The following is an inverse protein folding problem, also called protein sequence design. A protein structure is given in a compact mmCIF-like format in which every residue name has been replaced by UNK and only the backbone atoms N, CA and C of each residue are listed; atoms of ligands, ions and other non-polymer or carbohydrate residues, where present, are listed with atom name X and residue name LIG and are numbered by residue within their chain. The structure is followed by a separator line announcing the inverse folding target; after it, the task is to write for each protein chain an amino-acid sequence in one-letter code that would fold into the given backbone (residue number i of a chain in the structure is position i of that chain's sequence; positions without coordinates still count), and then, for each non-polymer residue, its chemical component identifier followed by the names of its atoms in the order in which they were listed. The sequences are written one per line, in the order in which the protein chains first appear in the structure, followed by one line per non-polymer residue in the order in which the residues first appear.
data_IF_909529164378
#
_entry.id   IF_909529164378
#
_cell.length_a   1.000
_cell.length_b   1.000
_cell.length_c   1.000
_cell.angle_alpha   90.00
_cell.angle_beta   90.00
_cell.angle_gamma   90.00
#
_symmetry.space_group_name_H-M   'P 1'
#
loop_
_entity.id
_entity.type
_entity.pdbx_description
1 polymer ?
#
# COMPACT_ATOMS: atom_id res chain seq x y z
N UNK A 1 13.41 -13.31 -1.40
CA UNK A 1 12.50 -12.45 -1.84
C UNK A 1 11.87 -11.90 -0.81
N UNK A 2 11.36 -10.53 -0.50
CA UNK A 2 10.65 -9.93 0.58
C UNK A 2 9.13 -10.33 0.41
N UNK A 3 8.65 -10.90 1.29
CA UNK A 3 6.86 -11.12 1.18
C UNK A 3 6.22 -10.00 1.22
N UNK A 4 4.79 -9.18 0.99
CA UNK A 4 4.12 -7.97 0.69
C UNK A 4 3.83 -8.18 2.71
N UNK A 5 3.70 -9.65 3.22
CA UNK A 5 3.08 -9.88 4.31
C UNK A 5 4.03 -9.17 5.18
N UNK A 6 5.60 -9.18 5.30
CA UNK A 6 6.52 -8.59 5.64
C UNK A 6 6.82 -7.45 6.67
N UNK A 7 5.75 -6.45 5.69
CA UNK A 7 5.63 -5.15 5.91
C UNK A 7 4.28 -4.57 5.78
N UNK A 8 3.24 -4.96 5.16
CA UNK A 8 2.17 -4.41 5.02
C UNK A 8 1.22 -4.77 5.73
N UNK A 9 1.49 -6.05 6.70
CA UNK A 9 0.79 -6.08 7.70
C UNK A 9 0.59 -5.07 8.62
N UNK A 10 1.98 -4.68 9.08
CA UNK A 10 1.73 -3.56 10.00
C UNK A 10 0.37 -2.38 9.30
N UNK A 11 0.83 -1.88 8.19
CA UNK A 11 0.19 -0.69 7.84
C UNK A 11 -1.43 -1.23 7.32
N UNK A 12 -1.61 -2.27 7.47
CA UNK A 12 -2.86 -2.45 7.13
C UNK A 12 -4.07 -2.59 8.36
N UNK A 13 -3.48 -3.23 9.20
CA UNK A 13 -3.86 -3.39 10.42
C UNK A 13 -3.90 -2.47 11.33
N UNK A 14 -3.33 -1.64 11.24
CA UNK A 14 -3.72 0.12 11.91
C UNK A 14 -3.89 0.98 11.17
N UNK A 15 -4.36 1.12 9.95
CA UNK A 15 -4.58 1.59 8.60
C UNK A 15 -3.87 3.19 8.96
N UNK A 16 -2.47 2.79 8.62
CA UNK A 16 -1.51 3.56 8.73
C UNK A 16 -1.12 4.28 9.98
N UNK A 17 -1.89 3.94 11.26
CA UNK A 17 -1.57 4.77 11.90
C UNK A 17 -0.05 4.42 12.69
N UNK A 18 0.95 5.45 12.88
CA UNK A 18 2.17 5.52 13.33
C UNK A 18 3.08 5.05 12.35
N UNK A 19 2.83 4.93 11.36
CA UNK A 19 3.35 4.94 9.48
C UNK A 19 3.76 5.81 8.80
N UNK A 20 2.76 7.14 8.88
CA UNK A 20 2.79 8.06 8.47
C UNK A 20 2.82 9.14 9.56
N UNK A 21 3.23 10.79 9.72
CA UNK A 21 3.17 11.87 10.30
C UNK A 21 1.06 11.59 10.35
N UNK A 22 1.08 12.32 12.00
CA UNK A 22 -0.21 12.41 12.20
C UNK A 22 -0.91 13.37 11.66
N UNK A 23 -0.96 13.66 10.97
CA UNK A 23 -1.64 14.88 9.54
C UNK A 23 -1.92 14.14 8.69
N UNK A 24 -1.13 13.02 7.89
CA UNK A 24 -1.07 12.33 6.40
C UNK A 24 -1.99 11.62 7.08
N UNK A 25 -1.81 10.86 8.19
CA UNK A 25 -2.84 9.90 8.90
C UNK A 25 -4.29 10.61 8.92
N UNK A 26 -4.50 11.04 9.42
CA UNK A 26 -6.23 12.15 9.91
C UNK A 26 -6.21 12.06 8.33
N UNK A 27 -5.54 12.92 7.25
CA UNK A 27 -6.01 12.82 5.76
C UNK A 27 -6.40 11.10 4.92
N UNK A 28 -5.58 10.68 5.21
CA UNK A 28 -5.65 9.35 4.74
C UNK A 28 -6.94 8.73 5.20
N UNK A 29 -7.37 8.53 6.79
CA UNK A 29 -8.81 8.50 7.50
C UNK A 29 -9.97 9.30 6.80
N UNK A 30 -9.91 10.48 6.78
CA UNK A 30 -10.78 11.50 5.56
C UNK A 30 -11.41 10.48 4.42
N UNK A 31 -9.91 10.08 3.13
CA UNK A 31 -10.14 9.51 2.22
C UNK A 31 -10.63 8.22 2.09
N UNK A 32 -10.30 7.38 2.94
CA UNK A 32 -10.62 6.02 3.44
C UNK A 32 -12.30 5.85 3.76
N UNK A 33 -12.74 6.83 4.77
CA UNK A 33 -14.20 7.19 4.52
C UNK A 33 -15.18 7.75 3.94
N UNK A 34 -14.40 8.32 3.29
CA UNK A 34 -15.33 8.97 1.64
C UNK A 34 -15.30 7.51 0.76
N UNK A 35 -13.84 7.08 0.58
CA UNK A 35 -13.73 6.03 -0.91
C UNK A 35 -13.99 4.91 -0.41
N UNK A 36 -13.64 4.43 0.90
CA UNK A 36 -13.88 3.15 1.34
C UNK A 36 -12.39 2.21 1.15
N UNK A 37 -12.36 1.16 1.12
CA UNK A 37 -11.30 0.61 1.51
C UNK A 37 -9.98 -0.01 0.12
N UNK A 38 -10.45 0.78 -0.76
CA UNK A 38 -9.41 1.21 -2.16
C UNK A 38 -8.20 1.51 -1.58
N UNK A 39 -8.15 2.95 -0.89
CA UNK A 39 -7.57 3.97 -0.20
C UNK A 39 -6.26 2.78 0.29
N UNK A 40 -6.57 2.27 1.12
CA UNK A 40 -5.34 0.91 1.53
C UNK A 40 -4.74 0.70 0.63
N UNK A 41 -4.98 -0.20 -0.44
CA UNK A 41 -3.93 -0.29 -2.06
C UNK A 41 -3.50 0.67 -2.16
N UNK A 42 -4.18 1.75 -2.46
CA UNK A 42 -3.13 2.87 -3.10
C UNK A 42 -2.61 3.66 -2.29
N UNK A 43 -2.48 4.07 -1.28
CA UNK A 43 -1.77 4.15 -0.03
C UNK A 43 -0.65 3.48 0.09
N UNK A 44 -0.41 2.04 -0.08
CA UNK A 44 0.80 1.27 -0.02
C UNK A 44 1.40 1.17 -1.12
N UNK A 45 0.88 1.38 -2.25
CA UNK A 45 1.34 1.41 -3.66
C UNK A 45 1.87 2.93 -3.60
N UNK A 46 1.62 3.86 -3.02
CA UNK A 46 2.26 5.73 -3.16
C UNK A 46 3.56 5.31 -2.39
N UNK A 47 2.97 5.08 -1.27
CA UNK A 47 4.41 4.82 -0.03
C UNK A 47 5.62 3.91 -1.44
N UNK A 48 5.15 2.99 -1.54
CA UNK A 48 6.45 2.12 -2.32
C UNK A 48 6.95 2.62 -3.58
N UNK A 49 5.56 3.34 -4.10
CA UNK A 49 6.51 4.28 -5.48
C UNK A 49 7.32 5.63 -5.51
N UNK A 50 7.11 5.94 -3.94
CA UNK A 50 7.92 7.06 -3.41
C UNK A 50 9.30 6.16 -3.29
N UNK A 51 9.51 5.73 -2.78
CA UNK A 51 10.76 4.67 -2.01
C UNK A 51 11.14 3.77 -3.25
N UNK A 52 10.47 3.18 -3.87
CA UNK A 52 11.23 2.39 -5.23
C UNK A 52 12.80 2.72 -5.74
N UNK A 53 13.27 4.02 -5.74
CA UNK A 53 14.43 4.17 -5.96
C UNK A 53 15.32 3.50 -4.78
N UNK A 54 15.05 3.64 -3.71
CA UNK A 54 15.75 3.35 -2.38
C UNK A 54 15.88 1.81 -2.57
N UNK A 55 14.82 1.27 -2.51
CA UNK A 55 14.73 0.11 -2.52
C UNK A 55 15.16 -1.22 -3.82
N UNK A 56 15.52 -0.65 -4.83
CA UNK A 56 16.13 -0.75 -5.94
C UNK A 56 17.53 -0.36 -5.88
N UNK A 57 17.70 0.19 -5.36
CA UNK A 57 19.49 0.77 -5.23
C UNK A 57 20.49 -0.40 -5.34
N UNK A 58 21.60 -0.55 -6.27
CA UNK A 58 22.16 -1.67 -6.12
C UNK A 58 22.72 -2.28 -4.78
N UNK A 59 23.21 -1.25 -3.64
CA UNK A 59 23.24 -1.48 -2.50
C UNK A 59 22.33 -1.95 -1.61
N UNK A 60 20.98 -1.98 -2.26
CA UNK A 60 19.83 -2.26 -1.03
C UNK A 60 19.94 -4.20 -1.12
N UNK A 61 19.66 -4.18 0.52
CA UNK A 61 20.03 -5.73 0.74
C UNK A 61 18.37 -5.94 1.44
N UNK A 62 18.21 -7.47 1.60
CA UNK A 62 16.55 -7.43 2.81
C UNK A 62 16.80 -6.59 4.50
N UNK A 63 17.92 -6.55 5.02
CA UNK A 63 17.51 -5.71 6.21
C UNK A 63 17.54 -4.37 5.79
N UNK A 64 18.37 -3.81 4.75
CA UNK A 64 17.97 -2.29 4.60
C UNK A 64 16.98 -1.92 4.18
N UNK A 65 16.11 -3.08 3.04
CA UNK A 65 15.05 -2.56 2.38
C UNK A 65 13.94 -2.93 3.35
N UNK A 66 13.97 -4.43 4.28
CA UNK A 66 12.78 -4.13 6.08
C UNK A 66 12.72 -2.87 6.84
N UNK A 67 13.97 -2.44 7.07
CA UNK A 67 14.41 -1.07 7.90
C UNK A 67 13.30 -0.12 7.59
N UNK A 68 14.26 0.32 6.21
CA UNK A 68 13.02 1.31 5.18
C UNK A 68 11.30 1.19 5.83
N UNK A 69 11.13 0.04 4.92
CA UNK A 69 9.82 -0.55 4.99
C UNK A 69 8.88 -0.49 6.26
N UNK A 70 9.97 -0.53 7.35
CA UNK A 70 9.48 -0.69 9.03
C UNK A 70 9.43 0.88 9.26
N UNK A 71 9.97 1.89 8.56
CA UNK A 71 10.12 3.70 9.22
C UNK A 71 8.99 3.59 9.36
N UNK A 72 8.92 5.08 9.63
CA UNK A 72 7.57 6.30 9.30
C UNK A 72 8.04 7.07 8.13
N UNK A 73 7.27 6.84 7.20
CA UNK A 73 7.32 7.73 6.07
C UNK A 73 7.01 9.46 5.80
N UNK A 74 7.66 10.13 5.72
CA UNK A 74 7.42 11.81 5.96
C UNK A 74 7.80 12.03 4.34
N UNK A 75 6.58 12.87 3.74
CA UNK A 75 6.34 13.13 2.50
C UNK A 75 6.69 14.65 2.53
N UNK A 76 7.93 15.18 1.70
CA UNK A 76 8.09 16.01 1.41
C UNK A 76 7.26 17.35 1.22
N UNK A 77 6.18 17.03 0.18
CA UNK A 77 4.77 16.92 -0.39
C UNK A 77 3.62 16.20 -0.25
N UNK A 78 3.27 16.67 1.01
CA UNK A 78 2.12 16.04 1.33
C UNK A 78 0.69 16.14 0.26
N UNK A 79 0.67 17.11 -0.22
CA UNK A 79 -0.68 17.53 -1.38
C UNK A 79 -0.05 16.84 -2.82
N UNK A 80 1.12 16.83 -3.21
CA UNK A 80 1.43 15.98 -4.04
C UNK A 80 1.37 14.50 -4.03
N UNK A 81 1.29 13.96 -2.44
CA UNK A 81 1.01 12.57 -2.72
C UNK A 81 -1.01 11.90 -2.54
N UNK A 82 -1.79 13.00 -2.01
CA UNK A 82 -2.78 13.09 -2.37
C UNK A 82 -3.42 13.22 -3.55
N UNK A 83 -2.61 14.24 -4.37
CA UNK A 83 -3.50 14.90 -5.90
C UNK A 83 -3.26 13.38 -6.41
N UNK A 84 -1.70 12.62 -6.42
CA UNK A 84 -1.79 11.40 -6.78
C UNK A 84 -2.59 10.00 -6.60
N UNK A 85 -2.36 10.58 -5.50
CA UNK A 85 -3.93 9.11 -4.90
C UNK A 85 -4.93 9.53 -5.45
N UNK A 86 -5.45 10.23 -5.44
CA UNK A 86 -7.18 11.27 -5.92
C UNK A 86 -7.05 10.98 -7.41
N UNK A 87 -6.07 10.83 -8.22
CA UNK A 87 -6.12 10.28 -9.75
C UNK A 87 -6.18 9.06 -9.87
N UNK A 88 -5.72 7.97 -9.12
CA UNK A 88 -5.71 6.74 -8.85
C UNK A 88 -7.44 5.98 -8.87
N UNK A 89 -7.38 6.64 -7.41
CA UNK A 89 -8.97 6.06 -7.44
C UNK A 89 -10.14 7.14 -7.96
N UNK A 90 -9.57 8.22 -8.58
CA UNK A 90 -10.79 8.56 -9.76
C UNK A 90 -10.45 7.54 -11.01
N UNK A 91 -9.72 6.90 -11.32
CA UNK A 91 -9.83 6.02 -12.23
C UNK A 91 -11.10 4.48 -12.13
N UNK A 92 -12.18 4.81 -13.27
CA UNK A 92 -13.07 3.36 -12.38
C UNK A 92 -12.43 2.13 -13.54
N UNK A 93 -11.56 2.33 -14.02
CA UNK A 93 -10.99 0.94 -14.84
C UNK A 93 -10.27 0.60 -13.59
N UNK A 94 -9.36 1.03 -12.91
CA UNK A 94 -8.39 0.73 -11.93
C UNK A 94 -9.16 0.16 -10.55
N UNK A 95 -10.74 0.63 -10.35
CA UNK A 95 -11.21 0.45 -9.52
C UNK A 95 -11.98 -1.12 -9.91
N UNK A 96 -12.71 -1.03 -11.11
CA UNK A 96 -12.74 -2.73 -11.52
C UNK A 96 -11.86 -3.40 -12.04
N UNK A 97 -11.14 -3.28 -11.56
CA UNK A 97 -9.60 -4.38 -11.85
C UNK A 97 -9.84 -4.95 -10.24
N UNK A 98 -9.09 -3.85 -9.42
CA UNK A 98 -9.46 -4.39 -8.07
C UNK A 98 -10.10 -5.13 -7.70
N UNK A 99 -11.59 -4.49 -7.79
CA UNK A 99 -13.00 -5.80 -7.56
C UNK A 99 -12.82 -7.06 -8.30
N UNK A 100 -12.06 -7.49 -8.96
CA UNK A 100 -11.61 -8.06 -9.97
C UNK A 100 -10.85 -9.54 -9.20
N UNK A 101 -9.68 -8.49 -8.83
CA UNK A 101 -8.31 -9.28 -7.69
C UNK A 101 -9.42 -9.60 -6.40
N UNK A 102 -10.24 -9.19 -6.17
CA UNK A 102 -10.72 -9.11 -4.66
C UNK A 102 -11.68 -10.59 -4.76
N UNK A 103 -12.21 -11.10 -6.39
CA UNK A 103 -13.38 -11.86 -6.54
C UNK A 103 -12.32 -13.17 -7.09
N UNK A 104 -11.10 -12.96 -7.34
CA UNK A 104 -10.19 -14.00 -8.08
C UNK A 104 -9.28 -14.50 -6.49
N UNK A 105 -9.05 -13.45 -5.53
CA UNK A 105 -8.19 -14.19 -4.31
C UNK A 105 -9.54 -15.12 -3.62
N UNK A 106 -10.85 -14.45 -3.64
CA UNK A 106 -12.04 -15.42 -2.97
C UNK A 106 -12.11 -16.98 -3.48
N UNK A 107 -11.89 -16.72 -4.43
CA UNK A 107 -11.90 -18.10 -5.56
C UNK A 107 -10.48 -19.05 -4.77
N UNK A 108 -9.48 -18.35 -4.85
CA UNK A 108 -8.03 -18.90 -4.82
C UNK A 108 -8.57 -19.99 -3.30
N UNK A 109 -8.86 -18.92 -2.81
CA UNK A 109 -8.73 -18.77 -1.10
C UNK A 109 -10.16 -20.55 -1.41
N UNK A 110 -10.93 -20.18 -1.86
CA UNK A 110 -12.09 -21.46 -1.89
C UNK A 110 -11.65 -22.76 -2.28
N UNK A 111 -10.40 -22.51 -3.34
CA UNK A 111 -10.15 -24.02 -3.71
C UNK A 111 -8.66 -24.26 -3.14
N UNK A 112 -8.12 -23.73 -2.30
CA UNK A 112 -7.10 -23.92 -1.59
C UNK A 112 -5.44 -23.83 -1.94
N UNK A 113 -6.07 -22.44 -3.25
CA UNK A 113 -4.85 -22.79 -4.03
C UNK A 113 -3.96 -21.25 -3.50
N UNK A 114 -4.60 -21.04 -2.73
CA UNK A 114 -4.27 -19.23 -2.24
C UNK A 114 -2.89 -19.09 -2.04
N UNK A 115 -2.29 -20.37 -1.48
CA UNK A 115 -0.56 -20.31 -0.68
C UNK A 115 0.40 -19.70 -2.16
N UNK A 116 -0.30 -20.40 -3.28
CA UNK A 116 0.45 -20.23 -4.95
C UNK A 116 0.72 -19.02 -4.92
N UNK A 117 -0.27 -18.23 -4.31
CA UNK A 117 0.08 -17.04 -5.08
C UNK A 117 0.35 -15.82 -3.94
N UNK A 118 0.92 -16.12 -3.11
CA UNK A 118 2.18 -15.82 -2.35
C UNK A 118 3.25 -15.22 -2.37
N UNK A 119 3.61 -16.54 -3.28
CA UNK A 119 4.87 -16.90 -3.31
C UNK A 119 5.40 -16.37 -4.92
#
# INVERSE_FOLDING_TARGET
MISSTSFVTKWYITLFANTVPYQTQLRLWDVLLLEGRDVLVIAAVAILWVIKDHISAPQANFETILSLLSSTFVFEDEDALFRWMERLLSDARLRAEMDTWRVEWARLVAEGKSGKALL
#
